data_IF_926250714741
#
_entry.id   IF_926250714741
#
_cell.length_a   1.000
_cell.length_b   1.000
_cell.length_c   1.000
_cell.angle_alpha   90.00
_cell.angle_beta   90.00
_cell.angle_gamma   90.00
#
_symmetry.space_group_name_H-M   'P 1'
#
loop_
_entity.id
_entity.type
_entity.pdbx_description
1 polymer ?
#
# COMPACT_ATOMS: atom_id res chain seq x y z
N UNK A 1 -8.04 -5.62 13.81
CA UNK A 1 -8.13 -6.29 12.42
C UNK A 1 -8.58 -5.40 11.27
N UNK A 2 -10.16 -5.12 11.33
CA UNK A 2 -10.67 -4.32 10.31
C UNK A 2 -10.28 -3.20 9.85
N UNK A 3 -9.83 -2.33 10.36
CA UNK A 3 -9.24 -1.12 10.46
C UNK A 3 -7.86 -1.00 9.72
N UNK A 4 -7.23 -2.17 10.36
CA UNK A 4 -5.97 -2.81 9.00
C UNK A 4 -6.03 -2.86 8.25
N UNK A 5 -6.76 -3.92 7.96
CA UNK A 5 -7.56 -4.10 6.37
C UNK A 5 -8.11 -3.14 5.94
N UNK A 6 -8.89 -1.81 6.10
CA UNK A 6 -9.20 -0.74 5.45
C UNK A 6 -7.50 0.13 5.19
N UNK A 7 -6.88 0.44 5.84
CA UNK A 7 -5.34 0.48 5.57
C UNK A 7 -5.05 0.18 4.61
N UNK A 8 -5.07 -0.99 4.80
CA UNK A 8 -3.95 -1.60 3.13
C UNK A 8 -5.25 -1.84 2.19
N UNK A 9 -6.23 -1.50 2.05
CA UNK A 9 -7.38 -1.81 1.15
C UNK A 9 -6.61 -0.34 -0.16
N UNK A 10 -7.05 0.95 1.48
CA UNK A 10 -6.76 2.46 1.05
C UNK A 10 -5.15 2.63 0.42
N UNK A 11 -4.26 2.17 1.16
CA UNK A 11 -3.19 1.48 0.35
C UNK A 11 -3.01 1.69 -1.18
N UNK A 12 -3.39 0.43 -1.28
CA UNK A 12 -3.27 -0.45 -2.80
C UNK A 12 -4.61 0.09 -3.61
N UNK A 13 -5.80 1.31 -3.37
CA UNK A 13 -6.12 1.77 -4.02
C UNK A 13 -5.52 3.26 -4.67
N UNK A 14 -4.56 3.76 -3.30
CA UNK A 14 -4.04 4.62 -3.61
C UNK A 14 -2.64 4.32 -4.76
N UNK A 15 -2.15 2.94 -4.45
CA UNK A 15 -1.47 2.88 -5.77
C UNK A 15 -2.30 2.76 -6.82
N UNK A 16 -3.33 2.21 -7.60
CA UNK A 16 -3.74 2.19 -8.87
C UNK A 16 -4.09 3.75 -9.00
N UNK A 17 -4.44 4.37 -8.20
CA UNK A 17 -4.97 5.97 -8.27
C UNK A 17 -3.89 6.76 -9.00
N UNK A 18 -2.19 6.55 -8.45
CA UNK A 18 -1.57 6.98 -8.81
C UNK A 18 -0.74 6.33 -9.84
N UNK A 19 -0.95 5.20 -9.97
CA UNK A 19 -0.79 4.57 -11.66
C UNK A 19 -1.56 5.30 -12.66
N UNK A 20 -2.86 5.57 -12.35
CA UNK A 20 -3.68 5.98 -13.52
C UNK A 20 -3.76 7.34 -13.84
N UNK A 21 -3.25 8.03 -12.59
CA UNK A 21 -2.73 9.68 -12.86
C UNK A 21 -1.43 9.75 -13.56
N UNK A 22 -0.37 9.12 -13.33
CA UNK A 22 0.51 9.17 -14.19
C UNK A 22 0.11 8.54 -15.88
N UNK A 23 -1.01 7.70 -16.05
CA UNK A 23 -1.00 7.35 -17.35
C UNK A 23 -1.39 8.56 -17.88
N UNK A 24 -2.54 9.67 -16.90
CA UNK A 24 -3.16 11.01 -17.37
C UNK A 24 -2.43 11.96 -17.59
N UNK A 25 -1.59 11.97 -17.30
CA UNK A 25 -0.05 12.48 -17.40
C UNK A 25 0.78 12.70 -18.99
N UNK A 26 0.90 11.32 -19.35
CA UNK A 26 1.45 11.07 -20.13
C UNK A 26 0.74 11.31 -21.44
N UNK A 27 -0.97 10.69 -21.25
CA UNK A 27 -1.73 11.61 -22.54
C UNK A 27 -1.49 12.78 -22.79
N UNK A 28 -1.84 13.51 -21.74
CA UNK A 28 -1.80 15.11 -21.79
C UNK A 28 -0.66 15.50 -22.48
N UNK A 29 0.82 14.99 -22.12
CA UNK A 29 1.96 14.86 -22.71
C UNK A 29 2.17 14.90 -24.36
N UNK A 30 1.68 13.45 -24.91
CA UNK A 30 1.01 13.24 -26.16
C UNK A 30 0.42 14.24 -26.78
N UNK A 31 -0.55 14.75 -26.13
CA UNK A 31 -1.60 15.65 -27.08
C UNK A 31 -0.59 16.90 -26.83
N UNK A 32 0.58 17.35 -26.72
CA UNK A 32 1.15 18.75 -26.77
C UNK A 32 0.85 19.62 -25.35
N UNK A 33 0.35 19.48 -24.76
CA UNK A 33 0.19 19.90 -23.21
C UNK A 33 1.64 19.78 -22.74
N UNK A 34 1.91 21.29 -22.04
CA UNK A 34 3.23 21.56 -21.63
C UNK A 34 3.40 21.04 -20.40
N UNK A 35 4.51 20.97 -19.44
CA UNK A 35 4.42 20.50 -18.41
C UNK A 35 4.54 21.14 -17.37
N UNK A 36 4.35 22.58 -17.87
CA UNK A 36 4.34 23.84 -16.58
C UNK A 36 2.61 24.01 -16.90
N UNK A 37 1.75 23.32 -17.42
CA UNK A 37 0.26 23.54 -17.30
C UNK A 37 -0.25 23.40 -16.56
N UNK A 38 -1.06 23.97 -16.07
CA UNK A 38 -1.44 23.81 -14.61
C UNK A 38 -2.28 22.89 -14.44
N UNK A 39 -3.30 22.01 -15.33
CA UNK A 39 -3.61 20.15 -15.45
C UNK A 39 -2.65 19.39 -14.93
N UNK A 40 -1.20 19.68 -15.51
CA UNK A 40 -0.14 18.35 -15.07
C UNK A 40 -0.16 19.08 -13.77
N UNK A 41 0.44 20.65 -13.64
CA UNK A 41 0.68 20.39 -12.46
C UNK A 41 -0.14 20.10 -11.01
N UNK A 42 -1.46 20.01 -11.28
CA UNK A 42 -2.08 19.37 -10.12
C UNK A 42 -2.49 18.00 -9.87
N UNK A 43 -2.52 17.65 -11.33
CA UNK A 43 -2.28 15.95 -11.24
C UNK A 43 -1.11 15.11 -10.50
N UNK A 44 0.08 15.87 -10.26
CA UNK A 44 1.64 15.67 -9.73
C UNK A 44 1.16 16.23 -8.80
N UNK A 45 0.56 17.09 -7.95
CA UNK A 45 0.21 17.37 -6.71
C UNK A 45 -0.96 16.51 -6.36
N UNK A 46 -1.74 15.80 -6.66
CA UNK A 46 -2.82 14.73 -6.01
C UNK A 46 -2.11 13.64 -6.06
N UNK A 47 -0.90 13.29 -7.20
CA UNK A 47 -0.06 11.83 -6.96
C UNK A 47 1.43 12.25 -5.44
N UNK A 48 1.55 13.43 -5.41
CA UNK A 48 2.42 13.15 -4.29
C UNK A 48 1.61 13.17 -2.87
N UNK A 49 0.24 14.19 -3.27
CA UNK A 49 -0.65 13.62 -1.59
C UNK A 49 -0.64 12.28 -1.63
N UNK A 50 -1.32 11.75 -2.27
CA UNK A 50 -1.15 9.95 -2.33
C UNK A 50 -0.15 9.18 -2.00
N UNK A 51 0.89 9.64 -2.56
CA UNK A 51 2.31 8.86 -2.08
C UNK A 51 2.82 9.64 -0.97
N UNK A 52 2.51 10.28 -0.30
CA UNK A 52 2.82 10.70 0.97
C UNK A 52 1.98 9.96 2.19
N UNK A 53 0.86 9.90 1.44
CA UNK A 53 -0.23 8.82 2.39
C UNK A 53 0.07 7.61 2.52
N UNK A 54 0.56 6.96 1.42
CA UNK A 54 1.08 5.62 1.32
C UNK A 54 2.57 5.53 2.06
N UNK A 55 3.70 6.64 1.96
CA UNK A 55 4.74 6.77 2.73
C UNK A 55 5.15 6.67 4.19
N UNK A 56 3.55 7.36 4.46
CA UNK A 56 2.98 7.04 6.04
C UNK A 56 3.13 5.40 6.28
N UNK A 57 2.56 4.70 5.45
CA UNK A 57 2.49 3.35 6.02
C UNK A 57 3.82 2.49 5.61
N UNK A 58 4.36 2.86 4.53
CA UNK A 58 5.52 2.07 4.32
C UNK A 58 6.89 2.55 5.09
N UNK A 59 6.73 3.36 6.02
CA UNK A 59 7.35 4.19 7.07
C UNK A 59 7.06 3.06 8.34
N UNK A 60 5.66 2.93 8.47
CA UNK A 60 5.33 2.24 9.51
C UNK A 60 6.01 0.30 9.24
N UNK A 61 5.43 0.00 8.25
CA UNK A 61 6.09 -1.65 7.66
C UNK A 61 7.77 -1.46 7.92
N UNK A 62 8.37 -0.27 7.39
CA UNK A 62 9.58 -0.66 7.75
C UNK A 62 10.35 -0.87 9.12
N UNK A 63 9.43 -0.30 10.41
CA UNK A 63 9.47 -0.94 11.93
C UNK A 63 9.04 -1.73 12.22
N UNK A 64 8.74 -2.50 11.22
CA UNK A 64 7.90 -4.07 12.31
C UNK A 64 9.41 -5.41 11.93
N UNK A 65 9.60 -5.86 12.28
CA UNK A 65 10.07 -6.82 12.66
C UNK A 65 10.38 -7.95 10.87
N UNK A 66 11.32 -8.19 10.85
CA UNK A 66 11.08 -8.83 9.26
C UNK A 66 10.04 -10.24 8.91
N UNK A 67 9.71 -11.00 9.97
CA UNK A 67 8.70 -11.80 10.16
C UNK A 67 7.04 -11.32 10.01
N UNK A 68 6.62 -10.34 11.18
CA UNK A 68 5.84 -9.55 10.96
C UNK A 68 5.29 -8.90 9.70
N UNK A 69 6.71 -7.83 8.85
CA UNK A 69 6.61 -6.94 7.76
C UNK A 69 6.00 -8.49 6.84
N UNK A 70 6.93 -9.51 6.47
CA UNK A 70 6.82 -10.64 5.67
C UNK A 70 5.38 -10.67 5.57
N UNK A 71 4.80 -11.53 6.67
CA UNK A 71 3.31 -12.07 6.60
C UNK A 71 2.04 -10.66 6.44
N UNK A 72 2.37 -9.51 6.88
CA UNK A 72 1.90 -8.19 6.38
C UNK A 72 1.81 -7.92 5.01
N UNK A 73 2.77 -8.09 4.42
CA UNK A 73 3.07 -7.88 2.88
C UNK A 73 2.23 -9.01 2.24
N UNK A 74 2.48 -10.43 2.55
CA UNK A 74 1.54 -11.44 1.72
C UNK A 74 0.72 -11.24 2.18
N UNK A 75 0.00 -10.85 2.90
CA UNK A 75 -1.67 -11.02 3.58
C UNK A 75 -2.16 -9.91 2.94
N UNK A 76 -1.77 -8.50 3.05
CA UNK A 76 -2.12 -7.68 3.50
C UNK A 76 -1.90 -6.55 1.80
N UNK A 77 -0.73 -6.52 1.45
CA UNK A 77 -0.30 -5.77 0.53
C UNK A 77 -0.55 -6.82 -0.91
N UNK A 78 0.04 -7.86 -0.82
CA UNK A 78 0.34 -8.59 -2.47
C UNK A 78 -1.47 -9.73 -2.16
N UNK A 79 -2.10 -9.19 -0.92
CA UNK A 79 -3.59 -10.19 -1.07
C UNK A 79 -3.68 -11.47 -1.38
N UNK A 80 -2.51 -12.38 -0.82
CA UNK A 80 -2.51 -13.71 -0.76
C UNK A 80 -3.22 -14.39 0.95
N UNK A 81 -4.42 -15.43 0.24
CA UNK A 81 -4.89 -15.82 1.20
C UNK A 81 -4.25 -16.44 2.67
N UNK A 82 -4.35 -16.03 3.97
CA UNK A 82 -3.95 -16.76 4.96
C UNK A 82 -3.64 -17.72 5.00
N UNK A 83 -4.36 -19.21 4.29
CA UNK A 83 -4.27 -20.51 4.50
C UNK A 83 -3.38 -20.48 3.62
N UNK A 84 -2.63 -19.77 2.59
CA UNK A 84 -1.81 -20.17 1.54
C UNK A 84 -0.66 -19.46 2.21
N UNK A 85 -0.68 -17.97 2.76
CA UNK A 85 0.50 -17.70 3.21
C UNK A 85 1.05 -18.59 4.46
N UNK A 86 0.01 -19.39 5.21
CA UNK A 86 0.40 -20.38 6.47
C UNK A 86 1.20 -21.51 5.52
N UNK A 87 1.18 -21.81 4.77
CA UNK A 87 1.98 -22.85 4.09
C UNK A 87 2.90 -22.47 3.40
N UNK A 88 3.35 -20.94 2.89
CA UNK A 88 4.17 -20.38 2.47
C UNK A 88 5.67 -20.15 3.60
N UNK A 89 5.12 -19.56 4.52
CA UNK A 89 5.95 -19.39 5.87
C UNK A 89 5.90 -20.76 6.76
N UNK A 90 5.32 -21.67 6.37
CA UNK A 90 5.35 -23.05 7.62
C UNK A 90 5.17 -22.80 8.76
N UNK A 91 3.81 -22.13 8.77
CA UNK A 91 3.27 -21.96 10.22
C UNK A 91 1.98 -22.17 10.12
N UNK A 92 1.46 -22.38 11.12
CA UNK A 92 -0.29 -22.58 11.43
C UNK A 92 -0.90 -21.43 11.09
N UNK A 93 -2.13 -21.36 10.79
CA UNK A 93 -3.01 -20.21 10.60
C UNK A 93 -3.11 -19.53 11.77
N UNK A 94 -3.17 -19.96 13.07
CA UNK A 94 -3.16 -19.01 13.97
C UNK A 94 -2.16 -18.52 14.65
N UNK A 95 -0.90 -19.04 14.29
CA UNK A 95 0.28 -18.45 14.50
C UNK A 95 0.13 -17.16 12.79
N UNK A 96 -0.30 -17.49 11.93
CA UNK A 96 -0.03 -16.23 11.17
C UNK A 96 -0.94 -15.14 11.56
N UNK A 97 -2.16 -15.14 12.32
CA UNK A 97 -3.10 -14.19 13.24
C UNK A 97 -2.94 -13.98 14.23
N UNK A 98 -2.15 -14.34 14.69
CA UNK A 98 -1.10 -14.25 16.08
C UNK A 98 -0.16 -12.95 15.62
N UNK A 99 0.68 -13.11 14.58
CA UNK A 99 1.75 -12.53 14.15
C UNK A 99 1.06 -10.99 13.23
N UNK A 100 -0.27 -10.74 12.75
CA UNK A 100 -0.87 -10.08 11.92
C UNK A 100 -1.40 -8.73 13.25
N UNK A 101 -2.02 -9.76 14.24
CA UNK A 101 -2.62 -9.54 15.43
C UNK A 101 -1.60 -8.41 16.17
N UNK A 102 0.02 -8.80 16.27
CA UNK A 102 0.68 -8.47 16.72
C UNK A 102 1.18 -7.04 15.68
N UNK A 103 1.21 -7.21 14.74
CA UNK A 103 1.89 -5.74 13.89
C UNK A 103 0.56 -5.43 13.58
N UNK A 104 -0.71 -5.42 14.02
CA UNK A 104 -1.69 -4.50 13.93
C UNK A 104 -1.76 -3.27 14.85
N UNK A 105 -1.30 -3.60 16.26
CA UNK A 105 -0.80 -2.94 17.50
C UNK A 105 -0.14 -1.85 17.29
N UNK A 106 1.18 -2.59 16.14
CA UNK A 106 2.25 -1.20 16.06
C UNK A 106 1.80 -0.40 14.71
N UNK A 107 1.18 -0.97 13.83
CA UNK A 107 0.82 0.02 13.01
C UNK A 107 -0.41 0.90 12.91
N UNK A 108 -1.66 0.52 13.70
CA UNK A 108 -3.00 1.23 14.23
C UNK A 108 -2.44 2.48 15.26
N UNK A 109 -1.74 1.96 16.53
CA UNK A 109 -1.54 2.92 17.27
C UNK A 109 -0.45 4.05 17.05
#
# INVERSE_FOLDING_TARGET
MAEMKNIFNLYRENKCKIENLKIEIENLRLNGVKENDVSIQMLILNINKLENENKRIDNKLKLLPENEYKVVKLVFIDGIDKKRVSKTIDRSIRQVDRILNKAAKKIII
#
